data_IF_870389905881
#
_entry.id   IF_870389905881
#
_cell.length_a   1.000
_cell.length_b   1.000
_cell.length_c   1.000
_cell.angle_alpha   90.00
_cell.angle_beta   90.00
_cell.angle_gamma   90.00
#
_symmetry.space_group_name_H-M   'P 1'
#
loop_
_entity.id
_entity.type
_entity.pdbx_description
1 polymer ?
#
# COMPACT_ATOMS: atom_id res chain seq x y z
N UNK A 1 20.16 13.26 -34.83
CA UNK A 1 18.71 12.56 -34.36
C UNK A 1 18.85 11.18 -34.26
N UNK A 2 19.97 10.04 -34.17
CA UNK A 2 19.47 8.75 -33.67
C UNK A 2 19.59 8.91 -31.75
N UNK A 3 20.23 9.72 -31.33
CA UNK A 3 20.45 9.95 -29.22
C UNK A 3 19.15 10.72 -29.27
N UNK A 4 18.14 11.51 -29.89
CA UNK A 4 17.29 12.35 -29.25
C UNK A 4 16.19 10.84 -29.50
N UNK A 5 16.23 10.05 -30.65
CA UNK A 5 14.99 8.68 -30.46
C UNK A 5 15.46 7.43 -30.11
N UNK A 6 16.68 7.25 -29.00
CA UNK A 6 16.96 6.59 -27.95
C UNK A 6 16.39 6.87 -26.86
N UNK A 7 16.92 8.67 -26.46
CA UNK A 7 16.10 8.57 -24.85
C UNK A 7 14.75 9.04 -24.98
N UNK A 8 14.22 8.89 -26.44
CA UNK A 8 12.76 8.94 -26.30
C UNK A 8 12.07 7.23 -25.81
N UNK A 9 12.79 6.02 -26.31
CA UNK A 9 12.68 4.58 -26.04
C UNK A 9 12.76 4.33 -24.65
N UNK A 10 14.08 4.97 -24.18
CA UNK A 10 14.18 4.60 -22.70
C UNK A 10 13.76 5.25 -21.97
N UNK A 11 12.72 6.78 -21.99
CA UNK A 11 12.08 7.41 -21.27
C UNK A 11 11.13 6.41 -21.32
N UNK A 12 9.79 5.65 -22.29
CA UNK A 12 8.94 5.16 -22.21
C UNK A 12 9.23 3.87 -21.89
N UNK A 13 10.06 3.04 -21.50
CA UNK A 13 10.46 1.79 -20.85
C UNK A 13 10.47 1.82 -19.48
N UNK A 14 11.08 3.12 -18.85
CA UNK A 14 11.07 3.44 -17.77
C UNK A 14 9.94 3.97 -17.06
N UNK A 15 8.97 4.27 -17.82
CA UNK A 15 7.43 4.52 -17.47
C UNK A 15 6.75 2.93 -17.63
N UNK A 16 6.96 2.65 -18.32
CA UNK A 16 6.18 0.95 -18.44
C UNK A 16 6.64 0.11 -16.95
N UNK A 17 7.99 0.82 -16.88
CA UNK A 17 8.70 -0.15 -15.44
C UNK A 17 8.32 -0.03 -14.61
N UNK A 18 8.23 1.46 -14.17
CA UNK A 18 7.45 1.90 -12.69
C UNK A 18 5.91 1.79 -13.24
N UNK A 19 5.38 1.91 -13.93
CA UNK A 19 3.81 0.99 -13.96
C UNK A 19 3.51 -0.27 -13.62
N UNK A 20 4.83 -0.80 -13.85
CA UNK A 20 4.46 -2.42 -13.70
C UNK A 20 4.87 -2.39 -12.10
N UNK A 21 5.55 -2.09 -11.53
CA UNK A 21 6.30 -1.76 -10.13
C UNK A 21 5.10 -1.33 -9.14
N UNK A 22 4.14 -0.30 -10.08
CA UNK A 22 3.60 0.34 -8.83
C UNK A 22 2.03 -0.92 -9.51
N UNK A 23 1.75 -1.70 -9.95
CA UNK A 23 0.75 -2.41 -10.10
C UNK A 23 1.21 -3.70 -9.11
N UNK A 24 2.65 -4.14 -9.43
CA UNK A 24 3.10 -4.90 -8.08
C UNK A 24 2.32 -4.53 -6.99
N UNK A 25 2.71 -2.96 -6.61
CA UNK A 25 2.63 -2.58 -4.95
C UNK A 25 1.06 -2.76 -4.83
N UNK A 26 0.11 -2.43 -5.85
CA UNK A 26 -1.42 -2.36 -5.77
C UNK A 26 -1.82 -3.99 -5.55
N UNK A 27 -1.03 -5.43 -6.23
CA UNK A 27 -1.43 -6.52 -5.21
C UNK A 27 -0.70 -7.11 -4.31
N UNK A 28 0.32 -5.73 -3.46
CA UNK A 28 0.31 -6.38 -2.33
C UNK A 28 -0.75 -6.27 -1.16
N UNK A 29 -2.13 -5.56 -1.69
CA UNK A 29 -3.20 -5.42 -1.03
C UNK A 29 -3.45 -6.73 -0.56
N UNK A 30 -3.58 -8.07 -1.71
CA UNK A 30 -4.26 -9.36 -1.13
C UNK A 30 -2.78 -9.87 -0.32
N UNK A 31 -1.73 -9.61 -0.10
CA UNK A 31 -0.82 -9.79 0.65
C UNK A 31 -0.96 -9.45 2.23
N UNK A 32 -0.09 -10.01 3.33
CA UNK A 32 -0.05 -9.94 4.67
C UNK A 32 0.48 -8.05 4.88
N UNK A 33 0.01 -7.21 5.33
CA UNK A 33 -0.06 -5.99 5.66
C UNK A 33 0.43 -5.93 6.80
N UNK A 34 -0.07 -6.56 8.42
CA UNK A 34 0.01 -6.84 9.55
C UNK A 34 0.40 -7.97 10.08
N UNK A 35 0.74 -8.12 10.96
CA UNK A 35 0.79 -9.26 11.83
C UNK A 35 1.02 -9.07 13.38
N UNK A 36 0.60 -9.51 14.35
CA UNK A 36 0.64 -9.69 15.62
C UNK A 36 1.44 -10.24 15.86
N UNK A 37 2.81 -9.66 16.53
CA UNK A 37 3.93 -9.94 17.89
C UNK A 37 3.70 -11.28 18.40
N UNK A 38 4.38 -11.74 18.14
CA UNK A 38 4.47 -13.43 18.80
C UNK A 38 3.41 -14.64 18.64
N UNK A 39 3.12 -14.05 17.42
CA UNK A 39 2.19 -14.81 16.89
C UNK A 39 2.37 -15.31 15.48
N UNK A 40 1.74 -15.71 14.42
CA UNK A 40 1.19 -16.63 13.12
C UNK A 40 -0.12 -15.52 12.75
N UNK A 41 -0.71 -14.90 13.30
CA UNK A 41 -1.84 -14.27 12.89
C UNK A 41 -1.27 -13.28 11.92
N UNK A 42 -2.02 -13.22 10.88
CA UNK A 42 -1.72 -11.87 10.27
C UNK A 42 -3.03 -11.58 9.23
N UNK A 43 -3.12 -10.35 8.89
CA UNK A 43 -3.99 -9.64 8.41
C UNK A 43 -3.33 -9.14 6.58
N UNK A 44 -4.16 -8.69 5.67
CA UNK A 44 -4.12 -8.97 4.32
C UNK A 44 -4.47 -7.15 4.31
N UNK A 45 -3.67 -6.21 3.52
CA UNK A 45 -3.95 -4.94 3.43
C UNK A 45 -5.45 -5.00 3.02
N UNK A 46 -6.24 -5.45 2.81
CA UNK A 46 -7.43 -5.69 2.21
C UNK A 46 -8.56 -5.30 3.18
N UNK A 47 -8.00 -6.82 4.20
CA UNK A 47 -8.59 -6.30 5.68
C UNK A 47 -8.18 -5.15 6.41
N UNK A 48 -7.03 -4.84 6.58
CA UNK A 48 -6.88 -3.47 7.08
C UNK A 48 -7.23 -2.08 6.50
N UNK A 49 -7.07 -2.14 5.38
CA UNK A 49 -7.83 -1.17 4.42
C UNK A 49 -9.13 -0.79 4.38
N UNK A 50 -10.47 -2.01 4.28
CA UNK A 50 -12.04 -2.12 4.58
C UNK A 50 -12.56 -2.49 5.71
N UNK A 51 -11.73 -2.82 6.44
CA UNK A 51 -12.04 -3.70 7.88
C UNK A 51 -12.17 -5.43 7.50
N UNK A 52 -12.37 -5.83 9.33
CA UNK A 52 -12.28 -7.32 8.83
C UNK A 52 -13.35 -7.68 10.18
N UNK A 53 -14.20 -9.00 10.25
CA UNK A 53 -14.92 -8.99 11.02
C UNK A 53 -14.54 -10.80 10.92
N UNK A 54 -14.28 -11.35 11.96
CA UNK A 54 -13.78 -12.81 12.23
C UNK A 54 -15.10 -13.13 13.03
N UNK A 55 -15.29 -14.12 12.29
CA UNK A 55 -16.92 -15.11 12.62
C UNK A 55 -15.76 -16.38 13.12
N UNK A 56 -16.08 -16.71 14.75
CA UNK A 56 -15.64 -17.71 15.50
C UNK A 56 -16.83 -18.45 15.68
N UNK A 57 -17.26 -19.87 15.14
CA UNK A 57 -18.01 -20.61 15.60
C UNK A 57 -17.78 -21.15 17.03
N UNK A 58 -18.49 -21.22 17.92
CA UNK A 58 -18.33 -21.81 19.30
C UNK A 58 -19.18 -23.40 18.98
N UNK A 59 -18.15 -24.41 19.21
CA UNK A 59 -18.56 -26.04 18.50
C UNK A 59 -19.37 -26.13 19.65
N UNK A 60 -19.45 -26.05 20.85
CA UNK A 60 -20.77 -26.26 22.00
C UNK A 60 -22.20 -25.92 21.71
N UNK A 61 -22.16 -25.00 21.26
CA UNK A 61 -23.56 -24.06 21.23
C UNK A 61 -23.92 -23.67 19.66
N UNK A 62 -23.25 -23.58 18.79
CA UNK A 62 -23.87 -23.66 17.25
C UNK A 62 -24.04 -22.13 17.25
N UNK A 63 -23.67 -21.36 18.36
CA UNK A 63 -23.89 -19.76 18.19
C UNK A 63 -22.61 -19.18 17.26
N UNK A 64 -22.83 -17.80 16.22
CA UNK A 64 -21.61 -17.47 15.58
C UNK A 64 -21.39 -16.63 16.64
N UNK A 65 -20.58 -15.81 17.18
CA UNK A 65 -19.62 -14.77 17.41
C UNK A 65 -18.97 -14.47 16.69
N UNK A 66 -19.60 -12.91 15.87
CA UNK A 66 -19.28 -11.80 15.22
C UNK A 66 -17.92 -11.30 15.88
N UNK A 67 -16.76 -10.85 15.64
CA UNK A 67 -15.95 -10.18 16.31
C UNK A 67 -15.42 -9.08 15.24
N UNK A 68 -15.33 -7.63 15.28
CA UNK A 68 -14.90 -6.85 14.11
C UNK A 68 -13.53 -6.59 14.66
N UNK A 69 -12.35 -6.92 13.72
CA UNK A 69 -10.83 -6.58 14.34
C UNK A 69 -10.46 -5.28 14.13
N UNK A 70 -10.90 -4.96 12.80
CA UNK A 70 -10.52 -3.85 12.30
C UNK A 70 -11.99 -3.19 11.34
N UNK A 71 -11.88 -1.71 11.62
CA UNK A 71 -12.69 -1.20 10.93
C UNK A 71 -12.45 -0.70 9.42
N UNK A 72 -12.83 0.40 8.82
CA UNK A 72 -12.57 0.84 7.90
C UNK A 72 -11.60 1.78 7.81
N UNK A 73 -10.32 2.02 7.26
CA UNK A 73 -9.01 2.53 7.31
C UNK A 73 -8.91 3.79 6.22
N UNK A 74 -9.48 4.69 6.06
CA UNK A 74 -9.50 5.31 5.01
C UNK A 74 -7.95 6.10 4.92
N UNK A 75 -6.92 6.09 5.20
CA UNK A 75 -5.33 6.33 5.44
C UNK A 75 -5.06 4.84 4.71
N UNK A 76 -5.38 4.15 4.60
CA UNK A 76 -4.53 2.63 4.29
C UNK A 76 -5.46 2.62 2.93
N UNK A 77 -6.65 2.68 2.82
CA UNK A 77 -7.06 2.88 1.41
C UNK A 77 -7.16 3.84 0.31
N UNK A 78 -6.37 4.90 1.06
CA UNK A 78 -5.58 5.98 0.31
C UNK A 78 -4.31 5.60 0.14
N UNK A 79 -3.68 4.94 0.50
CA UNK A 79 -2.25 4.21 -0.25
C UNK A 79 -2.59 3.91 -1.35
N UNK A 80 -3.60 2.92 -1.49
CA UNK A 80 -3.30 2.25 -2.56
C UNK A 80 -4.15 3.34 -4.10
N UNK A 81 -4.75 4.12 -3.54
CA UNK A 81 -5.40 5.15 -4.40
C UNK A 81 -4.19 5.62 -4.83
N UNK A 82 -3.31 6.21 -3.99
CA UNK A 82 -2.14 7.16 -4.42
C UNK A 82 -1.29 6.04 -5.36
N UNK A 83 -1.01 4.66 -5.51
CA UNK A 83 -0.38 4.18 -5.90
C UNK A 83 -1.06 3.62 -7.66
N UNK A 84 -2.52 3.72 -7.29
CA UNK A 84 -3.29 3.81 -8.55
C UNK A 84 -3.02 5.10 -9.69
N UNK A 85 -3.35 6.38 -8.94
CA UNK A 85 -2.79 7.56 -9.54
C UNK A 85 -1.08 7.71 -9.85
N UNK A 86 0.27 6.85 -8.99
CA UNK A 86 0.85 6.97 -10.01
C UNK A 86 0.96 5.83 -11.11
N UNK A 87 0.32 4.96 -10.85
CA UNK A 87 0.62 4.01 -12.31
C UNK A 87 -0.11 4.67 -13.34
N UNK A 88 -1.28 5.20 -13.62
CA UNK A 88 -2.13 5.74 -14.43
C UNK A 88 -1.05 7.02 -14.97
N UNK A 89 -0.65 7.81 -14.02
CA UNK A 89 0.25 8.56 -14.60
C UNK A 89 1.71 8.53 -15.25
N UNK A 90 1.95 7.19 -14.91
CA UNK A 90 3.38 6.65 -15.30
C UNK A 90 2.84 6.11 -16.78
N UNK A 91 1.41 5.43 -16.97
CA UNK A 91 0.86 5.16 -18.20
C UNK A 91 1.06 6.10 -19.21
N UNK A 92 0.46 6.78 -18.88
CA UNK A 92 0.33 8.21 -19.57
C UNK A 92 1.29 8.76 -20.01
N UNK A 93 2.68 9.19 -19.10
CA UNK A 93 3.69 9.05 -19.86
C UNK A 93 4.54 7.85 -20.91
N UNK A 94 4.18 6.65 -20.71
CA UNK A 94 4.79 5.78 -21.11
C UNK A 94 3.94 5.96 -22.91
N UNK A 95 2.49 6.34 -23.00
CA UNK A 95 2.04 6.52 -24.13
C UNK A 95 2.39 7.66 -24.81
N UNK A 96 3.52 8.59 -23.87
CA UNK A 96 4.18 10.02 -25.10
C UNK A 96 2.97 11.49 -24.87
N UNK A 97 1.91 11.03 -23.90
CA UNK A 97 0.65 12.23 -23.51
C UNK A 97 1.47 12.52 -22.32
N UNK A 98 2.36 12.07 -21.45
CA UNK A 98 2.67 12.77 -20.53
C UNK A 98 3.67 13.92 -20.40
N UNK A 99 3.16 14.66 -20.07
CA UNK A 99 3.94 16.51 -19.62
C UNK A 99 4.85 15.95 -18.87
N UNK A 100 6.12 16.88 -18.00
CA UNK A 100 6.70 16.68 -17.12
C UNK A 100 6.37 16.54 -15.63
N UNK A 101 4.79 17.83 -16.19
CA UNK A 101 4.21 17.61 -14.68
C UNK A 101 3.55 15.99 -14.20
N UNK A 102 3.39 15.31 -15.48
CA UNK A 102 2.23 14.00 -15.35
C UNK A 102 3.93 12.92 -14.78
N UNK A 103 4.78 13.22 -15.23
CA UNK A 103 6.16 11.96 -14.77
C UNK A 103 5.85 12.76 -12.73
N UNK A 104 5.91 14.24 -12.61
CA UNK A 104 6.54 14.84 -11.31
C UNK A 104 4.89 14.84 -10.28
N UNK A 105 3.80 14.53 -11.17
CA UNK A 105 2.69 13.72 -10.04
C UNK A 105 2.92 12.46 -9.71
N UNK A 106 3.12 11.56 -10.88
CA UNK A 106 3.58 10.06 -10.24
C UNK A 106 4.78 10.04 -9.69
N UNK A 107 5.34 10.27 -9.42
CA UNK A 107 6.69 10.44 -8.71
C UNK A 107 6.32 10.63 -7.25
N UNK A 108 5.21 11.89 -6.77
CA UNK A 108 4.86 12.48 -5.81
C UNK A 108 4.10 11.31 -5.16
N UNK A 109 2.76 10.81 -5.79
CA UNK A 109 2.38 9.90 -5.24
C UNK A 109 2.60 8.44 -5.16
N UNK A 110 3.72 8.35 -5.58
CA UNK A 110 4.33 7.08 -5.46
C UNK A 110 5.42 6.91 -4.62
N UNK A 111 5.92 8.06 -4.62
CA UNK A 111 6.60 8.45 -3.19
C UNK A 111 5.72 8.75 -1.50
N UNK A 112 4.58 9.34 -1.74
CA UNK A 112 3.52 9.63 -0.59
C UNK A 112 2.97 7.83 -0.22
N UNK A 113 2.63 7.10 -1.65
CA UNK A 113 2.59 5.74 -1.14
C UNK A 113 3.09 4.87 -0.32
N UNK A 114 4.75 5.22 -0.88
CA UNK A 114 5.65 4.24 -0.29
C UNK A 114 5.62 4.27 1.20
N UNK A 115 5.79 5.85 1.63
CA UNK A 115 5.84 6.33 3.18
C UNK A 115 4.45 5.41 3.45
N UNK A 116 3.45 5.38 2.86
CA UNK A 116 1.98 4.93 3.75
C UNK A 116 1.81 3.93 4.05
N UNK A 117 2.47 3.48 3.34
CA UNK A 117 2.72 1.69 3.48
C UNK A 117 3.89 1.12 4.60
N UNK A 118 4.46 2.02 4.63
CA UNK A 118 5.12 2.06 6.26
C UNK A 118 4.47 2.15 7.68
N UNK A 119 3.67 3.33 7.10
CA UNK A 119 2.60 3.77 8.54
C UNK A 119 1.20 3.07 8.40
N UNK A 120 1.23 1.91 7.62
CA UNK A 120 0.19 1.10 7.70
C UNK A 120 -0.48 0.25 9.32
N UNK A 121 0.24 0.12 10.20
CA UNK A 121 0.15 0.39 11.38
C UNK A 121 -0.91 1.23 12.00
N UNK A 122 0.22 2.54 11.86
CA UNK A 122 -0.32 3.76 12.66
C UNK A 122 -1.94 3.87 12.02
N UNK A 123 -2.30 3.62 10.52
CA UNK A 123 -3.25 3.87 9.91
C UNK A 123 -4.17 3.15 10.36
N UNK A 124 -4.05 1.66 11.11
CA UNK A 124 -5.06 0.97 10.86
C UNK A 124 -5.99 1.43 11.85
N UNK A 125 -7.22 0.92 12.50
CA UNK A 125 -8.12 1.20 13.34
C UNK A 125 -8.59 0.00 13.53
N UNK A 126 -8.00 -0.24 14.86
CA UNK A 126 -8.85 -1.40 15.37
C UNK A 126 -10.28 -1.19 16.18
N UNK A 127 -10.51 -2.02 16.44
CA UNK A 127 -12.04 -1.88 17.03
C UNK A 127 -12.42 -1.54 18.41
N UNK A 128 -13.20 -0.29 19.06
CA UNK A 128 -13.47 0.34 20.16
C UNK A 128 -12.97 -0.89 21.21
N UNK A 129 -14.23 -2.23 21.26
CA UNK A 129 -14.71 -2.92 22.47
C UNK A 129 -12.82 -3.80 22.59
N UNK A 130 -12.06 -4.08 21.34
CA UNK A 130 -10.87 -4.23 21.75
C UNK A 130 -9.76 -3.63 22.02
N UNK A 131 -10.08 -1.86 21.71
CA UNK A 131 -8.95 -1.02 22.21
C UNK A 131 -9.16 -1.02 23.64
N UNK A 132 -10.53 -1.14 23.96
CA UNK A 132 -11.24 -0.98 25.53
C UNK A 132 -10.44 -2.39 26.18
N UNK A 133 -10.22 -3.18 25.98
CA UNK A 133 -9.59 -5.18 26.63
C UNK A 133 -8.49 -4.57 26.89
N UNK A 134 -7.69 -4.09 25.94
CA UNK A 134 -5.97 -4.30 25.36
C UNK A 134 -5.58 -2.73 26.48
N UNK A 135 -6.64 -1.75 26.49
CA UNK A 135 -6.49 0.04 27.57
C UNK A 135 -6.93 -0.74 28.77
N UNK A 136 -7.61 -1.72 29.14
CA UNK A 136 -7.70 -2.32 30.60
C UNK A 136 -6.72 -2.89 31.02
N UNK A 137 -5.93 -3.65 30.19
CA UNK A 137 -4.81 -4.43 30.84
C UNK A 137 -3.68 -3.55 30.39
N UNK A 138 -3.75 -2.05 30.51
CA UNK A 138 -2.21 -1.35 30.61
C UNK A 138 -1.63 -1.28 29.02
N UNK A 139 -2.45 -1.98 28.08
CA UNK A 139 -1.35 -2.24 26.76
C UNK A 139 -2.09 -1.20 25.81
N UNK A 140 -1.40 -0.87 25.03
CA UNK A 140 -2.02 -0.59 23.50
C UNK A 140 -1.74 -1.42 22.59
N UNK A 141 -3.30 -1.91 21.81
CA UNK A 141 -3.46 -2.89 20.75
C UNK A 141 -2.38 -2.88 19.94
N UNK A 142 -2.23 -1.64 19.41
CA UNK A 142 -1.09 -1.06 18.15
C UNK A 142 0.71 -1.54 18.34
N UNK A 143 0.66 -1.83 19.71
CA UNK A 143 2.11 -2.07 20.12
C UNK A 143 2.28 -3.57 20.11
N UNK A 144 0.99 -4.45 20.00
CA UNK A 144 0.99 -5.71 19.25
C UNK A 144 1.38 -6.08 17.86
N UNK A 145 0.56 -4.93 17.15
CA UNK A 145 1.03 -4.74 15.67
C UNK A 145 2.03 -4.67 15.15
N UNK A 146 2.86 -5.68 14.32
CA UNK A 146 3.91 -5.14 13.06
C UNK A 146 3.56 -5.20 11.85
N UNK A 147 4.58 -4.88 11.19
CA UNK A 147 4.27 -4.22 9.78
C UNK A 147 4.43 -5.57 9.02
N UNK A 148 4.09 -6.34 8.32
CA UNK A 148 4.52 -7.46 7.64
C UNK A 148 4.87 -7.10 6.43
N UNK A 149 4.84 -8.59 5.38
CA UNK A 149 6.17 -8.59 4.19
C UNK A 149 5.10 -7.58 3.12
N UNK A 150 3.75 -7.88 3.26
CA UNK A 150 3.08 -6.99 2.12
C UNK A 150 2.95 -5.77 1.60
N UNK A 151 2.70 -4.94 3.23
CA UNK A 151 3.18 -3.48 3.23
C UNK A 151 4.71 -3.32 2.71
N UNK A 152 5.71 -3.78 3.40
CA UNK A 152 7.21 -3.85 2.79
C UNK A 152 7.68 -3.39 1.46
N UNK A 153 7.02 -4.77 0.69
CA UNK A 153 7.27 -4.74 -0.36
C UNK A 153 6.51 -4.06 -1.20
N UNK A 154 5.00 -3.64 -0.91
CA UNK A 154 4.42 -2.59 -1.41
C UNK A 154 4.96 -0.99 -1.57
N UNK A 155 6.02 -0.84 0.00
CA UNK A 155 6.30 0.56 0.18
C UNK A 155 7.54 0.91 -0.79
N UNK A 156 8.37 -0.47 -0.92
CA UNK A 156 9.84 -0.59 -1.79
C UNK A 156 9.28 -0.54 -2.79
N UNK A 157 8.55 -0.99 -3.67
CA UNK A 157 7.35 -1.12 -5.10
C UNK A 157 7.70 0.42 -5.41
N UNK A 158 6.64 0.67 -4.55
CA UNK A 158 6.36 2.47 -4.94
C UNK A 158 7.36 3.42 -4.51
N UNK A 159 7.97 3.64 -3.80
CA UNK A 159 9.67 3.94 -3.75
C UNK A 159 10.42 4.14 -4.96
N UNK A 160 10.81 2.46 -5.56
CA UNK A 160 11.32 2.37 -7.22
C UNK A 160 10.89 2.84 -8.23
N UNK A 161 9.54 2.67 -7.99
CA UNK A 161 8.34 3.32 -9.02
C UNK A 161 8.36 4.94 -9.26
N UNK A 162 8.68 5.54 -7.92
CA UNK A 162 8.68 6.88 -7.86
C UNK A 162 10.12 7.49 -7.83
N UNK A 163 10.93 6.83 -7.91
CA UNK A 163 13.00 7.17 -8.29
C UNK A 163 12.64 6.80 -9.56
N UNK A 164 12.18 5.94 -10.42
CA UNK A 164 12.10 5.44 -11.79
C UNK A 164 10.67 6.94 -12.64
N UNK A 165 9.94 7.33 -11.87
CA UNK A 165 9.71 8.49 -12.71
C UNK A 165 10.48 9.74 -12.57
N UNK A 166 11.23 9.91 -11.14
CA UNK A 166 12.02 11.37 -11.49
C UNK A 166 13.20 11.20 -12.28
N UNK A 167 13.94 10.04 -12.47
CA UNK A 167 15.21 10.37 -13.29
C UNK A 167 14.57 10.93 -14.45
N UNK A 168 13.69 10.76 -14.81
CA UNK A 168 12.95 10.85 -16.56
C UNK A 168 12.81 12.70 -16.35
N UNK A 169 12.47 13.16 -15.17
CA UNK A 169 12.39 14.80 -14.76
C UNK A 169 13.86 15.19 -15.11
N UNK A 170 14.92 14.60 -14.97
CA UNK A 170 16.26 15.12 -15.27
C UNK A 170 16.95 14.78 -16.47
N UNK A 171 16.61 13.71 -17.16
CA UNK A 171 17.14 12.98 -18.24
C UNK A 171 16.09 13.76 -18.95
N UNK A 172 17.10 14.62 -20.21
CA UNK A 172 16.32 15.64 -21.27
C UNK A 172 16.41 14.64 -22.62
#
# INVERSE_FOLDING_TARGET
MAKKKANKQINTIVAFVAALLGLAAICMMFLPAIGIKDTDTTYTGMQVAFGYTEVTKVPIIGTEIKATIFNFSFMNMLTYILVLVGVVFSILAALGKGSKFANFVAAAAFGVAGVFFFLTVQYSIPNEDLQKLFTFIGSDIKNSLTLAYGAIVGGVLAFVAALANLVKLVIK
#
